data_IF_676760663665
#
_entry.id   IF_676760663665
#
_cell.length_a   1.000
_cell.length_b   1.000
_cell.length_c   1.000
_cell.angle_alpha   90.00
_cell.angle_beta   90.00
_cell.angle_gamma   90.00
#
_symmetry.space_group_name_H-M   'P 1'
#
loop_
_entity.id
_entity.type
_entity.pdbx_description
1 polymer ?
#
# COMPACT_ATOMS: atom_id res chain seq x y z
N UNK A 1 -15.18 0.53 -8.27
CA UNK A 1 -13.63 0.43 -7.68
C UNK A 1 -13.89 0.04 -6.12
N UNK A 2 -12.92 -0.64 -5.79
CA UNK A 2 -12.80 -0.84 -4.08
C UNK A 2 -11.97 0.10 -3.21
N UNK A 3 -12.56 0.44 -2.50
CA UNK A 3 -11.70 1.93 -1.23
C UNK A 3 -10.72 1.35 -1.10
N UNK A 4 -10.22 -0.14 -0.79
CA UNK A 4 -8.96 -0.46 0.06
C UNK A 4 -7.99 -0.97 -1.48
N UNK A 5 -8.56 -1.02 -2.31
CA UNK A 5 -8.07 -2.12 -3.43
C UNK A 5 -6.30 -1.33 -3.97
N UNK A 6 -5.44 -2.53 -3.94
CA UNK A 6 -3.84 -2.31 -4.50
C UNK A 6 -3.97 -2.07 -5.84
N UNK A 7 -3.43 -1.29 -6.56
CA UNK A 7 -2.77 -0.70 -8.00
C UNK A 7 -2.47 -1.91 -8.21
N UNK A 8 -2.98 -2.92 -9.34
CA UNK A 8 -1.75 -3.91 -9.63
C UNK A 8 -2.37 -3.88 -11.05
N UNK A 9 -0.88 -4.70 -11.56
CA UNK A 9 -1.03 -4.07 -13.44
C UNK A 9 -1.08 -5.55 -14.18
N UNK A 10 -2.47 -5.60 -14.70
CA UNK A 10 -3.49 -6.25 -15.98
C UNK A 10 -4.12 -6.76 -15.01
N UNK A 11 -4.47 -8.01 -15.36
CA UNK A 11 -4.72 -9.33 -15.27
C UNK A 11 -4.27 -10.35 -14.11
N UNK A 12 -4.62 -10.50 -12.77
CA UNK A 12 -4.19 -11.90 -12.46
C UNK A 12 -3.68 -12.91 -12.98
N UNK A 13 -4.57 -13.23 -13.53
CA UNK A 13 -4.73 -14.79 -14.08
C UNK A 13 -3.85 -14.64 -15.56
N UNK A 14 -3.32 -13.50 -16.50
CA UNK A 14 -2.55 -13.27 -16.90
C UNK A 14 -0.95 -12.41 -17.26
N UNK A 15 0.25 -13.31 -16.57
CA UNK A 15 1.21 -12.66 -16.29
C UNK A 15 1.61 -12.09 -17.66
N UNK A 16 1.08 -12.09 -18.81
CA UNK A 16 1.80 -11.04 -20.06
C UNK A 16 0.99 -9.66 -19.62
N UNK A 17 -0.16 -9.79 -19.36
CA UNK A 17 -0.68 -8.38 -19.42
C UNK A 17 0.30 -7.47 -18.35
N UNK A 18 0.97 -8.44 -17.48
CA UNK A 18 1.30 -7.23 -16.77
C UNK A 18 2.41 -6.49 -16.63
N UNK A 19 3.42 -6.38 -17.78
CA UNK A 19 4.23 -5.55 -19.08
C UNK A 19 3.49 -4.98 -19.98
N UNK A 20 2.11 -5.13 -20.40
CA UNK A 20 1.63 -4.46 -21.16
C UNK A 20 0.19 -4.17 -20.92
N UNK A 21 -0.08 -3.40 -19.37
CA UNK A 21 -1.39 -3.15 -19.34
C UNK A 21 -2.32 -2.64 -20.04
N UNK A 22 -3.14 -2.33 -20.78
CA UNK A 22 -4.08 -2.11 -21.09
C UNK A 22 -4.91 -0.35 -20.25
N UNK A 23 -4.09 -0.13 -19.43
CA UNK A 23 -4.84 1.16 -19.00
C UNK A 23 -3.32 2.13 -18.83
N UNK A 24 -3.68 3.27 -18.75
CA UNK A 24 -2.68 4.57 -19.06
C UNK A 24 -2.15 5.06 -18.01
N UNK A 25 -2.49 4.78 -16.29
CA UNK A 25 -1.42 4.48 -15.44
C UNK A 25 -0.65 4.02 -15.33
N UNK A 26 -0.86 2.83 -15.47
CA UNK A 26 0.70 1.57 -15.57
C UNK A 26 0.98 1.66 -17.33
N UNK A 27 0.79 2.23 -18.19
CA UNK A 27 1.83 2.76 -19.50
C UNK A 27 2.99 3.81 -18.76
N UNK A 28 2.48 4.51 -18.51
CA UNK A 28 3.24 6.00 -17.37
C UNK A 28 4.40 5.21 -16.48
N UNK A 29 3.80 4.80 -15.54
CA UNK A 29 4.46 4.38 -14.52
C UNK A 29 5.66 3.04 -15.27
N UNK A 30 5.46 2.39 -15.89
CA UNK A 30 6.81 1.36 -16.98
C UNK A 30 7.30 2.24 -17.89
N UNK A 31 6.73 3.52 -18.32
CA UNK A 31 7.80 4.38 -18.84
C UNK A 31 8.92 4.82 -17.84
N UNK A 32 8.77 5.38 -16.42
CA UNK A 32 9.17 5.45 -15.48
C UNK A 32 10.16 4.66 -14.67
N UNK A 33 9.26 3.57 -14.63
CA UNK A 33 10.35 2.57 -14.69
C UNK A 33 11.56 1.75 -15.37
N UNK A 34 11.50 2.05 -16.81
CA UNK A 34 12.06 1.88 -17.60
C UNK A 34 13.22 3.05 -17.72
N UNK A 35 13.21 4.28 -17.35
CA UNK A 35 13.96 5.84 -17.18
C UNK A 35 14.88 5.10 -15.61
N UNK A 36 13.91 4.81 -14.64
CA UNK A 36 14.77 4.28 -13.16
C UNK A 36 15.75 2.86 -13.43
N UNK A 37 15.37 1.92 -14.35
CA UNK A 37 16.18 0.95 -14.67
C UNK A 37 17.65 1.70 -15.32
N UNK A 38 16.96 2.57 -16.30
CA UNK A 38 18.54 2.92 -16.95
C UNK A 38 19.07 3.77 -15.51
N UNK A 39 19.08 4.39 -14.74
CA UNK A 39 19.34 5.15 -13.51
C UNK A 39 20.04 4.09 -12.95
N UNK A 40 19.33 2.75 -12.19
CA UNK A 40 20.17 1.73 -11.53
C UNK A 40 21.13 0.97 -12.14
N UNK A 41 20.93 1.09 -13.29
CA UNK A 41 22.31 0.17 -13.96
C UNK A 41 23.32 1.14 -13.57
N UNK A 42 23.48 2.52 -13.83
CA UNK A 42 24.74 3.51 -13.52
C UNK A 42 25.19 3.33 -12.33
N UNK A 43 23.98 3.34 -11.26
CA UNK A 43 24.61 3.36 -9.85
C UNK A 43 24.94 1.93 -9.84
N UNK A 44 24.75 0.97 -10.10
CA UNK A 44 25.13 -0.71 -10.20
C UNK A 44 26.48 -0.50 -10.46
N UNK A 45 26.92 -0.06 -11.82
CA UNK A 45 28.11 0.04 -12.61
C UNK A 45 28.94 0.76 -11.66
N UNK A 46 28.72 2.20 -11.07
CA UNK A 46 29.45 2.82 -9.73
C UNK A 46 29.97 1.70 -8.68
N UNK A 47 28.51 0.79 -8.30
CA UNK A 47 28.57 0.25 -7.07
C UNK A 47 30.25 -1.08 -7.52
N UNK A 48 30.07 -1.83 -8.46
CA UNK A 48 30.69 -2.77 -8.97
C UNK A 48 32.62 -1.81 -9.20
N UNK A 49 32.77 -0.52 -9.40
CA UNK A 49 33.73 -0.15 -9.35
C UNK A 49 34.71 -0.20 -7.93
N UNK A 50 33.45 0.38 -7.10
CA UNK A 50 33.79 0.08 -5.72
C UNK A 50 34.12 -1.11 -5.02
N UNK A 51 33.40 -2.28 -6.03
CA UNK A 51 33.77 -3.52 -5.38
C UNK A 51 35.16 -3.96 -6.30
N UNK A 52 35.82 -3.57 -7.32
CA UNK A 52 36.81 -3.74 -7.86
C UNK A 52 38.07 -3.26 -6.77
N UNK A 53 37.67 -1.76 -6.31
CA UNK A 53 38.70 -1.64 -5.77
C UNK A 53 39.10 -2.10 -4.22
N UNK A 54 38.39 -3.11 -3.93
CA UNK A 54 38.13 -3.85 -2.53
C UNK A 54 39.67 -4.60 -2.36
N UNK A 55 40.65 -4.86 -1.03
CA UNK A 55 41.57 -5.51 -1.30
C UNK A 55 41.54 -6.86 -0.75
N UNK A 56 40.16 -7.16 -0.05
CA UNK A 56 39.51 -8.52 0.57
C UNK A 56 38.62 -9.15 -0.41
N UNK A 57 39.07 -10.35 -0.93
CA UNK A 57 38.40 -11.12 -1.75
C UNK A 57 37.18 -11.50 -1.15
N UNK A 58 36.86 -12.09 0.02
CA UNK A 58 35.84 -12.59 0.75
C UNK A 58 34.86 -11.50 0.34
N UNK A 59 35.04 -10.12 0.88
CA UNK A 59 34.28 -8.82 0.78
C UNK A 59 33.80 -8.67 -0.14
N UNK A 60 34.67 -8.55 -1.37
CA UNK A 60 34.84 -8.42 -2.79
C UNK A 60 33.47 -9.37 -3.14
N UNK A 61 33.56 -10.46 -3.16
CA UNK A 61 32.35 -11.75 -3.74
C UNK A 61 31.38 -11.49 -3.05
N UNK A 62 31.24 -10.80 -1.97
CA UNK A 62 29.60 -10.90 -0.97
C UNK A 62 29.30 -9.29 -1.39
N UNK A 63 30.31 -8.68 -2.14
CA UNK A 63 29.87 -7.35 -2.49
C UNK A 63 29.08 -7.16 -3.73
N UNK A 64 29.92 -8.45 -4.90
CA UNK A 64 29.03 -9.02 -5.78
C UNK A 64 27.84 -9.81 -5.74
N UNK A 65 27.68 -10.52 -4.77
CA UNK A 65 26.19 -11.13 -4.57
C UNK A 65 25.14 -10.16 -4.46
N UNK A 66 25.47 -8.94 -3.81
CA UNK A 66 24.63 -8.11 -3.31
C UNK A 66 24.07 -7.15 -4.77
N UNK A 67 24.85 -7.22 -5.11
CA UNK A 67 25.01 -6.21 -6.52
C UNK A 67 24.38 -7.08 -7.80
N UNK A 68 24.84 -8.17 -7.34
CA UNK A 68 23.75 -8.80 -8.78
C UNK A 68 22.62 -9.64 -8.04
N UNK A 69 22.21 -9.80 -6.83
CA UNK A 69 20.70 -9.60 -6.29
C UNK A 69 19.67 -7.93 -6.41
N UNK A 70 20.45 -7.10 -6.32
CA UNK A 70 20.33 -5.98 -7.04
C UNK A 70 19.46 -5.51 -8.46
N UNK A 71 20.40 -6.20 -9.57
CA UNK A 71 20.27 -6.02 -10.77
C UNK A 71 18.58 -7.31 -11.12
N UNK A 72 19.14 -8.52 -10.44
CA UNK A 72 17.88 -9.66 -10.46
C UNK A 72 16.55 -8.75 -9.72
N UNK A 73 16.80 -8.41 -8.73
CA UNK A 73 15.19 -8.19 -7.90
C UNK A 73 14.87 -6.65 -8.45
N UNK A 74 15.70 -5.84 -9.38
CA UNK A 74 15.31 -4.46 -9.53
C UNK A 74 14.66 -4.41 -11.24
N UNK A 75 15.80 -4.14 -11.97
CA UNK A 75 15.22 -4.16 -13.24
C UNK A 75 14.69 -6.00 -14.08
N UNK A 76 15.63 -6.68 -13.27
CA UNK A 76 15.16 -7.89 -14.23
C UNK A 76 13.73 -8.28 -13.73
N UNK A 77 13.81 -8.45 -12.42
CA UNK A 77 12.10 -9.58 -12.24
C UNK A 77 11.59 -8.38 -11.41
N UNK A 78 11.38 -7.46 -11.46
CA UNK A 78 11.14 -6.52 -10.36
C UNK A 78 9.34 -6.10 -10.88
N UNK A 79 8.99 -6.13 -12.57
CA UNK A 79 7.62 -6.32 -12.93
C UNK A 79 6.91 -7.39 -12.34
N UNK A 80 7.37 -8.73 -12.31
CA UNK A 80 6.90 -9.97 -11.70
C UNK A 80 6.69 -9.76 -10.25
N UNK A 81 7.70 -9.40 -9.74
CA UNK A 81 8.16 -9.31 -7.99
C UNK A 81 6.64 -8.43 -7.37
N UNK A 82 6.69 -6.95 -8.18
CA UNK A 82 5.58 -5.90 -8.00
C UNK A 82 4.23 -6.62 -8.17
N UNK A 83 3.92 -6.97 -9.33
CA UNK A 83 2.81 -7.66 -9.71
C UNK A 83 2.22 -8.49 -8.99
N UNK A 84 2.95 -9.85 -8.57
CA UNK A 84 2.45 -10.87 -7.54
C UNK A 84 2.21 -10.26 -5.85
N UNK A 85 3.18 -9.38 -5.59
CA UNK A 85 3.19 -8.60 -4.44
C UNK A 85 1.97 -7.54 -4.56
N UNK A 86 1.64 -6.82 -5.59
CA UNK A 86 0.16 -6.42 -5.37
C UNK A 86 -1.00 -7.21 -5.94
N UNK A 87 -1.23 -7.91 -6.66
CA UNK A 87 -2.12 -8.94 -7.28
C UNK A 87 -2.52 -9.93 -5.38
N UNK A 88 -1.38 -10.41 -4.56
CA UNK A 88 -1.67 -11.30 -3.55
C UNK A 88 -1.77 -10.12 -2.32
N UNK A 89 -1.41 -9.11 -2.29
CA UNK A 89 -2.04 -8.43 -1.36
C UNK A 89 -3.32 -8.02 -1.71
N UNK A 90 -3.52 -7.58 -2.55
CA UNK A 90 -5.48 -7.09 -3.54
C UNK A 90 -5.83 -8.09 -3.07
N UNK A 91 -5.98 -9.77 -3.28
CA UNK A 91 -6.70 -10.77 -2.84
C UNK A 91 -6.70 -10.84 -1.37
N UNK A 92 -5.61 -10.82 -1.03
CA UNK A 92 -5.73 -10.98 0.72
C UNK A 92 -6.67 -9.86 1.40
N UNK A 93 -6.51 -8.28 0.89
CA UNK A 93 -7.03 -7.25 1.48
C UNK A 93 -8.75 -7.44 0.65
N UNK A 94 -8.54 -7.92 0.03
CA UNK A 94 -10.68 -7.95 -0.46
C UNK A 94 -11.15 -9.22 -0.13
N UNK A 95 -10.61 -10.46 0.36
CA UNK A 95 -10.63 -11.33 1.36
C UNK A 95 -11.50 -10.97 2.53
N UNK A 96 -10.76 -9.96 3.66
CA UNK A 96 -11.01 -9.23 4.36
C UNK A 96 -12.04 -8.02 4.24
N UNK A 97 -11.66 -7.21 3.02
CA UNK A 97 -12.94 -6.05 3.48
C UNK A 97 -14.15 -6.21 2.86
N UNK A 98 -15.12 -5.98 3.85
CA UNK A 98 -16.57 -6.12 3.92
C UNK A 98 -17.72 -5.67 2.55
N UNK A 99 -18.34 -5.99 2.52
CA UNK A 99 -18.48 -5.76 1.05
C UNK A 99 -19.27 -4.38 1.16
N UNK A 100 -19.77 -3.48 0.00
CA UNK A 100 -20.02 -2.24 -0.04
C UNK A 100 -21.28 -2.09 0.49
N UNK A 101 -22.29 -3.01 0.11
CA UNK A 101 -23.53 -3.44 0.34
C UNK A 101 -23.80 -3.65 1.89
N UNK A 102 -22.68 -4.30 2.43
CA UNK A 102 -23.16 -5.18 4.27
C UNK A 102 -23.05 -3.22 4.61
N UNK A 103 -21.78 -2.51 3.95
CA UNK A 103 -21.58 -1.07 4.76
C UNK A 103 -22.99 0.04 4.44
N UNK A 104 -23.27 0.24 3.51
CA UNK A 104 -24.75 1.22 3.23
C UNK A 104 -25.87 0.32 3.69
N UNK A 105 -26.15 -1.30 4.16
CA UNK A 105 -27.26 -1.78 4.62
C UNK A 105 -27.24 -1.82 6.15
N UNK A 106 -26.22 -1.73 7.24
CA UNK A 106 -26.37 -1.29 8.66
C UNK A 106 -25.99 0.11 8.94
N UNK A 107 -25.59 1.05 7.53
CA UNK A 107 -26.10 2.21 8.08
C UNK A 107 -27.82 3.15 7.56
N UNK A 108 -27.62 2.23 6.47
CA UNK A 108 -29.22 2.34 6.25
C UNK A 108 -30.28 2.43 7.47
N UNK A 109 -30.41 1.48 8.44
CA UNK A 109 -31.36 0.56 9.41
C UNK A 109 -31.11 2.08 10.65
N UNK A 110 -30.10 2.76 10.58
CA UNK A 110 -29.63 4.00 11.34
C UNK A 110 -30.27 5.16 11.05
N UNK A 111 -30.57 5.34 9.66
CA UNK A 111 -31.17 6.34 9.51
C UNK A 111 -32.81 6.94 9.17
N UNK A 112 -33.17 6.10 10.05
CA UNK A 112 -34.96 5.59 9.88
C UNK A 112 -35.65 5.83 11.22
N UNK A 113 -34.74 6.38 12.26
CA UNK A 113 -35.27 6.93 13.54
C UNK A 113 -34.90 8.43 13.83
N UNK A 114 -35.43 8.96 13.54
CA UNK A 114 -36.04 10.40 13.87
C UNK A 114 -35.38 11.40 14.98
N UNK A 115 -34.30 11.75 15.31
CA UNK A 115 -33.21 11.78 15.59
C UNK A 115 -32.08 12.24 15.35
N UNK A 116 -32.27 11.79 14.16
CA UNK A 116 -30.49 11.68 12.92
C UNK A 116 -30.80 13.14 12.28
N UNK A 117 -31.44 14.58 12.93
CA UNK A 117 -31.14 15.58 12.37
C UNK A 117 -30.19 16.51 12.92
N UNK A 118 -29.92 16.52 14.22
CA UNK A 118 -29.04 16.77 15.51
C UNK A 118 -27.92 16.47 15.66
N UNK A 119 -27.81 15.19 16.16
CA UNK A 119 -26.77 14.34 15.99
C UNK A 119 -26.24 13.49 14.96
N UNK A 120 -27.37 13.75 13.43
CA UNK A 120 -26.79 13.65 12.29
C UNK A 120 -26.16 14.19 11.55
N UNK A 121 -26.40 15.87 11.84
CA UNK A 121 -26.09 16.92 11.18
C UNK A 121 -24.42 17.22 11.43
N UNK A 122 -24.22 16.70 13.10
CA UNK A 122 -23.16 17.14 13.82
C UNK A 122 -22.27 16.02 12.92
N UNK A 123 -22.91 15.08 13.11
CA UNK A 123 -22.09 13.51 12.49
C UNK A 123 -21.81 13.38 10.86
N UNK A 124 -22.70 13.79 10.57
CA UNK A 124 -22.39 14.45 8.46
C UNK A 124 -21.57 15.39 8.84
N UNK A 125 -20.96 16.15 9.64
CA UNK A 125 -20.10 17.28 9.64
C UNK A 125 -18.61 16.35 10.10
N UNK A 126 -18.25 16.16 10.92
CA UNK A 126 -17.41 15.18 11.71
C UNK A 126 -16.98 14.07 10.66
N UNK A 127 -18.37 13.55 10.06
CA UNK A 127 -18.40 11.86 9.00
C UNK A 127 -17.75 12.81 8.01
N UNK A 128 -18.17 13.87 7.26
CA UNK A 128 -18.15 14.04 5.86
C UNK A 128 -16.25 14.62 6.20
N UNK A 129 -15.77 15.20 7.39
CA UNK A 129 -14.71 15.77 7.19
C UNK A 129 -13.61 14.33 7.30
N UNK A 130 -13.83 13.25 8.12
CA UNK A 130 -13.08 12.08 8.82
C UNK A 130 -13.50 11.04 7.38
N UNK A 131 -14.20 10.98 6.42
CA UNK A 131 -14.71 10.38 5.48
C UNK A 131 -13.54 11.18 3.83
N UNK A 132 -13.43 12.14 4.30
CA UNK A 132 -12.85 13.25 3.35
C UNK A 132 -11.60 12.89 3.62
N UNK A 133 -11.03 13.16 4.61
CA UNK A 133 -9.93 12.74 5.25
C UNK A 133 -8.98 11.39 4.66
N UNK A 134 -9.88 10.50 5.33
CA UNK A 134 -10.05 9.28 4.85
C UNK A 134 -9.42 8.42 3.48
N UNK A 135 -10.59 9.31 2.74
CA UNK A 135 -10.32 9.16 1.30
C UNK A 135 -8.57 9.40 0.70
N UNK A 136 -8.30 10.90 1.24
CA UNK A 136 -7.46 11.61 0.79
C UNK A 136 -6.09 11.07 1.02
N UNK A 137 -6.13 9.94 2.29
CA UNK A 137 -5.29 9.12 2.63
C UNK A 137 -5.00 7.78 1.48
N UNK A 138 -6.13 7.32 1.77
CA UNK A 138 -5.94 5.92 0.59
C UNK A 138 -5.78 6.62 -0.82
N UNK A 139 -6.24 7.50 -0.93
CA UNK A 139 -5.61 8.25 -2.25
C UNK A 139 -4.03 8.11 -2.08
N UNK A 140 -3.41 9.39 -1.57
CA UNK A 140 -2.12 9.23 -1.31
C UNK A 140 -1.31 7.54 -0.96
N UNK A 141 -1.55 6.98 -0.15
CA UNK A 141 -0.94 5.65 -0.28
C UNK A 141 -1.07 5.06 -1.70
N UNK A 142 -2.33 5.17 -2.19
CA UNK A 142 -2.12 4.73 -3.78
C UNK A 142 -1.46 5.06 -4.45
N UNK A 143 -1.21 6.45 -4.58
CA UNK A 143 -0.29 7.05 -5.72
C UNK A 143 1.28 6.30 -4.77
N UNK A 144 1.48 6.88 -3.40
CA UNK A 144 3.10 6.38 -2.98
C UNK A 144 3.16 4.81 -3.45
N UNK A 145 2.29 4.02 -3.59
CA UNK A 145 2.25 2.82 -4.10
C UNK A 145 3.07 2.80 -5.37
N UNK A 146 2.46 3.19 -6.36
CA UNK A 146 2.95 3.56 -7.53
C UNK A 146 3.96 4.53 -7.57
N UNK A 147 4.30 5.05 -7.19
CA UNK A 147 5.76 5.70 -7.11
C UNK A 147 6.79 4.95 -6.49
N UNK A 148 6.70 4.19 -5.50
CA UNK A 148 7.54 2.95 -5.33
C UNK A 148 8.15 2.23 -6.30
N UNK A 149 6.73 1.78 -6.89
CA UNK A 149 7.25 0.85 -8.18
C UNK A 149 7.68 1.48 -9.30
N UNK A 150 7.20 2.58 -9.17
CA UNK A 150 8.29 3.14 -10.64
C UNK A 150 9.80 3.65 -10.14
N UNK A 151 9.80 3.77 -9.48
CA UNK A 151 11.42 3.80 -8.30
C UNK A 151 12.10 2.46 -7.93
N UNK A 152 11.01 1.73 -8.27
CA UNK A 152 11.74 0.06 -7.91
C UNK A 152 13.00 -0.17 -8.34
N UNK A 153 13.24 -0.06 -9.77
CA UNK A 153 15.00 -0.86 -10.17
C UNK A 153 15.57 0.33 -9.17
N UNK A 154 16.24 1.50 -9.05
CA UNK A 154 16.78 2.25 -8.49
C UNK A 154 16.84 2.29 -7.02
N UNK A 155 15.90 1.86 -6.48
CA UNK A 155 15.90 1.63 -5.01
C UNK A 155 16.45 0.31 -4.62
N UNK A 156 16.32 -0.85 -5.10
CA UNK A 156 17.27 -1.63 -5.47
C UNK A 156 18.81 -1.35 -5.61
N UNK A 157 19.12 -0.75 -6.50
CA UNK A 157 20.58 -0.02 -6.41
C UNK A 157 21.55 0.74 -5.75
N UNK A 158 20.13 1.48 -5.25
CA UNK A 158 20.34 2.08 -4.17
C UNK A 158 21.15 1.25 -3.18
N UNK A 159 20.17 0.08 -2.61
CA UNK A 159 20.51 -0.99 -1.62
C UNK A 159 22.16 -1.22 -1.14
N UNK A 160 23.01 -1.01 -2.48
CA UNK A 160 24.14 -1.38 -2.44
C UNK A 160 25.43 -0.79 -3.18
N UNK A 161 24.86 0.71 -3.15
CA UNK A 161 25.37 1.65 -3.05
C UNK A 161 26.80 2.07 -2.00
N UNK A 162 27.74 2.45 -2.66
CA UNK A 162 28.77 2.50 -1.45
C UNK A 162 28.66 3.83 -0.70
N UNK A 163 27.48 4.86 -0.88
CA UNK A 163 26.94 5.92 -0.20
C UNK A 163 26.00 5.40 1.15
N UNK A 164 26.30 5.68 2.34
CA UNK A 164 25.15 5.08 3.76
C UNK A 164 23.91 6.31 3.36
N UNK A 165 23.74 6.79 3.00
CA UNK A 165 22.50 7.87 2.73
C UNK A 165 21.83 7.23 1.48
N UNK A 166 22.37 6.93 0.55
CA UNK A 166 21.49 6.24 -0.66
C UNK A 166 21.22 4.79 -0.21
N UNK A 167 22.15 4.05 0.66
CA UNK A 167 21.60 2.93 1.01
C UNK A 167 20.39 2.43 1.97
N UNK A 168 20.51 3.94 2.94
CA UNK A 168 19.37 4.20 3.56
C UNK A 168 18.11 4.28 2.84
N UNK A 169 18.03 5.33 2.31
CA UNK A 169 17.23 5.56 1.43
C UNK A 169 16.21 4.24 0.03
N UNK A 170 16.98 3.32 -0.33
CA UNK A 170 16.64 2.49 -0.94
C UNK A 170 16.47 1.38 -0.10
N UNK A 171 17.21 1.30 1.20
CA UNK A 171 16.11 -0.15 2.28
C UNK A 171 14.93 0.57 2.44
N UNK A 172 14.34 2.08 2.97
CA UNK A 172 13.41 2.74 3.12
C UNK A 172 12.65 2.38 2.57
N UNK A 173 12.82 2.66 1.22
CA UNK A 173 11.70 2.50 0.17
C UNK A 173 11.18 1.46 -0.38
N UNK A 174 12.43 0.36 -0.27
CA UNK A 174 11.56 -1.02 -0.61
C UNK A 174 10.97 -1.64 1.08
N UNK A 175 11.28 -1.34 2.23
CA UNK A 175 10.60 -1.70 3.53
C UNK A 175 9.14 -1.28 3.51
N UNK A 176 8.61 0.16 3.46
CA UNK A 176 7.96 1.23 2.64
C UNK A 176 6.87 0.20 1.87
N UNK A 177 7.07 -0.23 0.81
CA UNK A 177 6.84 -0.88 0.13
C UNK A 177 5.76 -2.18 0.60
N UNK A 178 6.62 -3.25 1.53
CA UNK A 178 5.56 -4.31 2.06
C UNK A 178 4.94 -3.44 3.40
N UNK A 179 5.11 -2.34 4.07
CA UNK A 179 4.18 -1.89 4.92
C UNK A 179 2.98 -1.81 4.48
N UNK A 180 3.21 -0.78 2.87
CA UNK A 180 1.53 -0.38 2.63
C UNK A 180 0.54 -1.50 2.42
N UNK A 181 1.38 -2.76 1.89
CA UNK A 181 0.47 -3.47 1.57
C UNK A 181 0.06 -4.04 2.60
N UNK A 182 0.66 -4.44 3.65
CA UNK A 182 0.39 -4.97 4.86
C UNK A 182 -0.56 -4.19 5.78
N UNK A 183 -0.23 -2.96 5.66
CA UNK A 183 -1.45 -1.41 6.12
C UNK A 183 -3.06 -1.87 5.72
N UNK A 184 -2.97 -2.10 3.76
CA UNK A 184 -4.16 -2.26 3.49
C UNK A 184 -4.77 -3.87 3.22
N UNK A 185 -3.96 -4.90 4.16
CA UNK A 185 -4.83 -5.86 4.30
C UNK A 185 -4.93 -5.79 5.65
N UNK A 186 -4.68 -5.06 6.74
CA UNK A 186 -4.90 -4.40 8.64
C UNK A 186 -5.89 -3.73 8.64
N UNK A 187 -6.22 -2.48 7.34
CA UNK A 187 -7.03 -1.79 7.16
C UNK A 187 -8.51 -2.91 7.17
N UNK A 188 -8.73 -3.74 6.00
CA UNK A 188 -9.23 -4.37 5.70
C UNK A 188 -10.28 -5.28 6.87
N UNK A 189 -9.03 -6.21 7.75
CA UNK A 189 -9.50 -6.52 8.82
C UNK A 189 -9.89 -5.98 9.80
N UNK A 190 -9.83 -4.92 10.33
CA UNK A 190 -10.09 -4.04 11.30
C UNK A 190 -11.60 -3.34 11.11
N UNK A 191 -12.09 -3.10 9.42
CA UNK A 191 -13.36 -2.46 9.22
C UNK A 191 -14.01 -4.14 9.07
N UNK A 192 -13.53 -5.33 8.58
CA UNK A 192 -13.90 -6.52 9.03
C UNK A 192 -14.68 -6.68 10.56
N UNK A 193 -13.84 -6.80 12.00
CA UNK A 193 -13.96 -6.86 13.02
C UNK A 193 -14.93 -5.64 13.26
N UNK A 194 -14.72 -4.60 13.15
CA UNK A 194 -15.86 -3.37 13.32
C UNK A 194 -16.91 -3.69 12.68
N UNK A 195 -17.32 -4.06 11.89
CA UNK A 195 -18.84 -4.48 11.02
C UNK A 195 -18.93 -6.03 11.69
N UNK A 196 -18.51 -6.37 11.77
CA UNK A 196 -18.72 -8.08 12.25
C UNK A 196 -19.34 -8.32 14.03
N UNK A 197 -18.73 -7.21 14.77
CA UNK A 197 -19.43 -6.99 16.03
C UNK A 197 -20.97 -6.78 16.08
N UNK A 198 -21.62 -7.70 17.01
CA UNK A 198 -22.90 -8.00 17.09
C UNK A 198 -23.10 -6.44 17.88
N UNK A 199 -23.48 -5.41 17.90
CA UNK A 199 -23.29 -3.88 18.29
C UNK A 199 -25.11 -4.31 18.90
N UNK A 200 -25.70 -4.17 18.20
CA UNK A 200 -27.39 -4.61 18.55
C UNK A 200 -27.38 -5.94 19.42
N UNK A 201 -26.45 -6.33 20.15
CA UNK A 201 -26.48 -6.99 20.98
C UNK A 201 -26.39 -7.24 22.82
N UNK A 202 -26.06 -5.28 22.61
CA UNK A 202 -25.30 -4.80 23.96
C UNK A 202 -25.98 -4.31 24.99
N UNK A 203 -27.76 -4.44 24.73
CA UNK A 203 -28.86 -3.67 25.39
C UNK A 203 -29.77 -3.21 25.17
N UNK A 204 -30.44 -1.75 25.88
CA UNK A 204 -31.02 -0.86 25.50
C UNK A 204 -29.81 0.62 24.88
N UNK A 205 -29.13 0.25 24.99
CA UNK A 205 -28.09 1.42 24.87
C UNK A 205 -26.94 1.12 23.59
N UNK A 206 -27.78 -0.19 22.44
CA UNK A 206 -27.15 -0.20 21.36
C UNK A 206 -26.75 0.82 20.42
N UNK A 207 -27.79 1.01 20.01
CA UNK A 207 -27.56 2.26 18.68
C UNK A 207 -26.46 3.39 18.88
N UNK A 208 -26.42 3.81 20.43
CA UNK A 208 -25.25 5.07 20.73
C UNK A 208 -23.97 4.26 20.54
N UNK A 209 -23.71 3.26 21.13
CA UNK A 209 -23.05 1.88 21.38
C UNK A 209 -22.27 1.62 20.15
N UNK A 210 -23.27 0.99 19.09
CA UNK A 210 -23.00 0.38 17.63
C UNK A 210 -22.33 1.53 16.97
N UNK A 211 -22.95 2.87 16.91
CA UNK A 211 -22.67 4.30 15.92
C UNK A 211 -20.81 4.59 16.46
N UNK A 212 -20.77 5.00 17.54
CA UNK A 212 -19.63 4.70 18.33
C UNK A 212 -18.50 3.86 17.70
N UNK A 213 -18.74 2.78 18.23
CA UNK A 213 -17.91 1.54 18.11
C UNK A 213 -17.52 1.56 16.44
N UNK A 214 -18.64 1.87 15.43
CA UNK A 214 -18.55 1.88 14.19
C UNK A 214 -17.29 3.14 13.69
N UNK A 215 -17.75 4.37 14.27
CA UNK A 215 -17.11 5.03 14.00
C UNK A 215 -15.61 5.44 14.54
N UNK A 216 -15.61 4.85 15.42
CA UNK A 216 -13.99 4.54 16.12
C UNK A 216 -13.24 3.84 15.20
N UNK A 217 -14.10 2.22 14.70
CA UNK A 217 -13.06 1.72 14.12
C UNK A 217 -13.09 1.79 12.35
N UNK A 218 -13.61 2.76 11.94
CA UNK A 218 -13.63 3.49 10.70
C UNK A 218 -12.17 4.59 11.24
N UNK A 219 -12.04 5.53 12.30
CA UNK A 219 -11.41 6.41 12.00
C UNK A 219 -9.86 5.89 12.89
N UNK A 220 -9.69 4.70 13.33
CA UNK A 220 -8.40 3.63 13.90
C UNK A 220 -8.43 2.88 12.18
N UNK A 221 -9.09 2.74 11.26
CA UNK A 221 -8.46 2.03 9.79
C UNK A 221 -8.11 2.84 9.24
N UNK A 222 -8.57 4.35 9.44
CA UNK A 222 -8.22 4.91 8.03
C UNK A 222 -7.50 6.52 8.61
N UNK A 223 -7.44 7.09 9.77
CA UNK A 223 -6.38 7.66 10.51
C UNK A 223 -5.42 7.25 11.29
N UNK A 224 -5.85 6.43 12.19
CA UNK A 224 -5.04 5.82 13.04
C UNK A 224 -3.90 4.75 12.60
N UNK A 225 -3.90 3.94 11.79
CA UNK A 225 -3.46 2.69 11.30
C UNK A 225 -2.68 3.68 10.29
N UNK A 226 -2.83 4.60 9.26
CA UNK A 226 -2.13 5.26 8.26
C UNK A 226 -1.05 6.28 9.27
N UNK A 227 -0.75 6.53 10.06
CA UNK A 227 -0.24 7.78 10.70
C UNK A 227 1.01 6.70 11.35
N UNK A 228 0.52 5.46 11.79
CA UNK A 228 1.66 4.63 12.35
C UNK A 228 2.50 4.25 11.26
N UNK A 229 2.29 4.27 10.35
CA UNK A 229 2.87 3.75 9.24
C UNK A 229 3.84 4.75 8.48
N UNK A 230 2.94 5.74 7.94
CA UNK A 230 4.07 7.08 7.50
C UNK A 230 4.70 7.84 8.37
N UNK A 231 5.05 7.62 9.67
CA UNK A 231 5.23 8.32 10.27
C UNK A 231 6.94 7.53 10.98
#
# INVERSE_FOLDING_TARGET
MFLLGLPAPGEPDDPGSWFSPDNEIWSSILGVYAMMSGLAVVLLVIATQFALGMSDMKRQRQMYRKIAKAFALGPLFGIPLLALGLHGGNAVTMALTPSGDELLTDIGEISNLGLGIVFGGILMYFKTGAVFLGLVIIVVIYFTILLIVAAWPALWAMTVSPFPTLQSWGEAGLITFGKLILLRATQGFVLRVTFALPWGSLGDATLIIGLLGTTAGVAIAFLGLPSSVLV
#
